data_IF_196316123111
#
_entry.id   IF_196316123111
#
_cell.length_a   1.000
_cell.length_b   1.000
_cell.length_c   1.000
_cell.angle_alpha   90.00
_cell.angle_beta   90.00
_cell.angle_gamma   90.00
#
_symmetry.space_group_name_H-M   'P 1'
#
loop_
_entity.id
_entity.type
_entity.pdbx_description
1 polymer ?
#
# COMPACT_ATOMS: atom_id res chain seq x y z
N UNK A 1 -27.44 -9.33 7.07
CA UNK A 1 -26.02 -8.85 7.55
C UNK A 1 -25.90 -7.50 6.35
N UNK A 2 -25.47 -6.38 6.63
CA UNK A 2 -24.84 -5.19 5.69
C UNK A 2 -23.63 -5.18 5.57
N UNK A 3 -23.09 -4.35 4.69
CA UNK A 3 -22.08 -4.69 3.71
C UNK A 3 -21.55 -2.54 3.98
N UNK A 4 -20.18 -2.28 4.17
CA UNK A 4 -20.33 -1.24 3.97
C UNK A 4 -18.92 -1.04 2.85
N UNK A 5 -18.69 -0.08 2.09
CA UNK A 5 -17.52 -0.50 0.57
C UNK A 5 -17.27 0.75 0.57
N UNK A 6 -16.16 1.11 0.57
CA UNK A 6 -15.48 2.28 0.07
C UNK A 6 -14.34 1.85 -0.74
N UNK A 7 -13.72 2.43 -1.60
CA UNK A 7 -12.90 2.61 -3.44
C UNK A 7 -12.13 3.90 -3.47
N UNK A 8 -11.30 4.29 -3.45
CA UNK A 8 -10.47 5.00 -3.52
C UNK A 8 -8.98 4.92 -4.34
N UNK A 9 -8.83 5.94 -5.12
CA UNK A 9 -7.25 5.11 -6.03
C UNK A 9 -6.34 6.46 -5.65
N UNK A 10 -5.08 5.83 -5.09
CA UNK A 10 -4.47 7.48 -4.62
C UNK A 10 -3.04 7.35 -5.67
N UNK A 11 -2.69 8.28 -6.68
CA UNK A 11 -1.71 8.42 -7.91
C UNK A 11 -0.03 8.71 -7.20
N UNK A 12 -0.08 8.27 -6.07
CA UNK A 12 1.69 8.23 -6.03
C UNK A 12 2.31 6.82 -6.03
N UNK A 13 3.53 6.77 -6.44
CA UNK A 13 4.38 5.85 -6.64
C UNK A 13 4.31 4.34 -5.25
N UNK A 14 3.96 3.36 -5.89
CA UNK A 14 4.21 2.53 -4.24
C UNK A 14 5.16 2.53 -3.35
N UNK A 15 5.34 2.32 -2.33
CA UNK A 15 6.43 2.17 -1.59
C UNK A 15 6.56 1.16 -0.58
N UNK A 16 7.25 0.15 -0.78
CA UNK A 16 7.17 -1.23 0.37
C UNK A 16 7.52 -0.89 1.24
N UNK A 17 7.44 -1.22 2.65
CA UNK A 17 7.52 -1.10 4.09
C UNK A 17 8.95 -1.71 3.95
N UNK A 18 9.93 -0.51 4.20
CA UNK A 18 10.95 -1.04 4.59
C UNK A 18 11.63 -1.72 5.91
N UNK A 19 12.67 -2.29 5.97
CA UNK A 19 13.26 -2.95 7.16
C UNK A 19 14.11 -1.82 7.62
N UNK A 20 13.71 -2.60 8.99
CA UNK A 20 14.42 -1.28 10.38
C UNK A 20 15.82 -1.94 9.84
N UNK A 21 16.53 -0.85 10.87
CA UNK A 21 17.75 -1.12 11.15
C UNK A 21 17.93 -1.04 12.42
N UNK A 22 19.46 -1.86 12.51
CA UNK A 22 19.88 -2.39 13.92
C UNK A 22 21.16 -1.59 13.90
N UNK A 23 21.02 -0.60 15.25
CA UNK A 23 21.98 0.11 15.72
C UNK A 23 22.61 -0.40 16.97
N UNK A 24 23.50 -0.51 17.07
CA UNK A 24 24.20 -0.92 18.66
C UNK A 24 25.09 0.22 19.32
N UNK A 25 24.54 1.37 18.68
CA UNK A 25 24.88 2.21 19.94
C UNK A 25 24.71 2.25 20.89
N UNK A 26 25.54 2.73 22.35
CA UNK A 26 25.28 2.48 23.35
C UNK A 26 25.13 1.03 24.12
N UNK A 27 26.14 0.16 23.18
CA UNK A 27 26.52 -0.74 23.96
C UNK A 27 24.99 -2.19 23.25
N UNK A 28 23.91 -2.03 22.91
CA UNK A 28 22.13 -2.19 22.74
C UNK A 28 22.25 -2.24 21.21
N UNK A 29 21.37 -4.17 21.05
CA UNK A 29 20.83 -3.44 19.83
C UNK A 29 19.33 -3.48 19.66
N UNK A 30 19.25 -1.95 18.63
CA UNK A 30 18.18 -1.53 18.77
C UNK A 30 17.44 -1.16 16.95
N UNK A 31 16.48 -1.67 16.68
CA UNK A 31 15.62 -1.17 15.50
C UNK A 31 15.11 -0.54 15.50
N UNK A 32 15.08 0.54 13.96
CA UNK A 32 14.86 1.86 14.13
C UNK A 32 14.33 1.68 12.73
N UNK A 33 14.03 3.14 12.03
CA UNK A 33 13.45 3.55 11.32
C UNK A 33 14.02 4.89 10.43
N UNK A 34 14.48 5.11 9.58
CA UNK A 34 15.54 6.26 8.97
C UNK A 34 14.17 7.65 9.34
N UNK A 35 14.69 8.78 9.23
CA UNK A 35 13.65 9.76 9.65
C UNK A 35 12.89 10.21 8.52
N UNK A 36 14.09 10.27 7.28
CA UNK A 36 13.99 10.66 5.79
C UNK A 36 13.35 9.83 4.98
N UNK A 37 13.03 8.45 5.19
CA UNK A 37 12.82 7.81 4.52
C UNK A 37 11.29 8.10 4.19
N UNK A 38 11.06 7.67 2.80
CA UNK A 38 9.46 8.31 1.91
C UNK A 38 8.11 7.67 2.05
N UNK A 39 9.32 6.26 3.06
CA UNK A 39 7.06 5.80 3.63
C UNK A 39 6.68 6.52 4.65
N UNK A 40 7.20 7.76 4.93
CA UNK A 40 6.72 8.59 5.90
C UNK A 40 5.36 9.47 5.45
N UNK A 41 5.78 9.93 4.27
CA UNK A 41 5.03 10.79 3.41
C UNK A 41 4.19 9.82 2.96
N UNK A 42 4.46 9.04 2.57
CA UNK A 42 3.35 8.22 1.72
C UNK A 42 2.43 7.75 2.34
N UNK A 43 2.42 7.14 3.76
CA UNK A 43 2.20 6.44 4.53
C UNK A 43 0.71 7.94 5.30
N UNK A 44 1.37 9.03 5.46
CA UNK A 44 0.18 10.15 5.28
C UNK A 44 -0.62 10.76 4.32
N UNK A 45 0.21 10.92 3.03
CA UNK A 45 -1.02 10.57 1.96
C UNK A 45 -2.43 9.33 1.54
N UNK A 46 -1.77 8.54 1.80
CA UNK A 46 -2.37 7.25 2.39
C UNK A 46 -3.25 8.07 3.12
N UNK A 47 -3.21 8.15 4.39
CA UNK A 47 -4.55 8.28 5.60
C UNK A 47 -5.22 9.47 4.98
N UNK A 48 -4.41 10.41 3.98
CA UNK A 48 -5.52 11.67 3.34
C UNK A 48 -6.27 11.34 2.32
N UNK A 49 -5.79 10.28 1.96
CA UNK A 49 -7.02 10.06 0.60
C UNK A 49 -8.02 9.27 1.12
N UNK A 50 -7.60 8.21 1.94
CA UNK A 50 -8.75 7.53 3.02
C UNK A 50 -9.69 8.21 3.60
N UNK A 51 -9.39 9.86 4.22
CA UNK A 51 -10.06 10.45 4.78
C UNK A 51 -10.86 11.48 3.71
N UNK A 52 -10.81 11.65 2.80
CA UNK A 52 -11.37 12.59 1.92
C UNK A 52 -12.31 11.67 0.69
N UNK A 53 -11.75 10.25 1.09
CA UNK A 53 -12.93 9.08 0.56
C UNK A 53 -13.79 8.73 1.10
N UNK A 54 -14.08 9.09 2.51
CA UNK A 54 -15.06 8.77 3.82
C UNK A 54 -15.15 7.58 4.18
N UNK A 55 -13.72 6.99 4.03
CA UNK A 55 -13.55 5.43 4.71
C UNK A 55 -13.49 5.74 6.52
N UNK A 56 -14.60 5.10 7.02
CA UNK A 56 -14.94 5.21 7.99
C UNK A 56 -15.33 3.70 8.68
N UNK A 57 -14.87 2.82 8.55
CA UNK A 57 -15.24 1.57 9.12
C UNK A 57 -15.48 1.64 10.60
N UNK A 58 -16.45 0.87 11.33
CA UNK A 58 -16.68 0.54 12.79
C UNK A 58 -15.65 -0.41 13.51
N UNK A 59 -16.41 -1.47 13.45
CA UNK A 59 -15.62 -2.61 14.29
C UNK A 59 -15.16 -4.02 13.37
N UNK A 60 -16.12 -3.96 12.69
CA UNK A 60 -16.26 -5.17 12.02
C UNK A 60 -15.12 -5.75 11.26
N UNK A 61 -15.18 -7.09 10.71
CA UNK A 61 -13.92 -7.58 9.77
C UNK A 61 -13.98 -6.99 8.59
N UNK A 62 -12.71 -6.72 8.61
CA UNK A 62 -12.41 -6.07 6.89
C UNK A 62 -11.82 -6.86 5.99
N UNK A 63 -12.68 -7.02 4.14
CA UNK A 63 -11.90 -7.08 3.43
C UNK A 63 -10.94 -6.07 2.73
N UNK A 64 -10.03 -6.81 2.18
CA UNK A 64 -9.05 -5.13 1.46
C UNK A 64 -9.24 -5.78 0.21
N UNK A 65 -8.94 -5.14 -0.58
CA UNK A 65 -8.51 -5.15 -2.15
C UNK A 65 -7.65 -3.68 -2.38
N UNK A 66 -5.88 -4.47 -2.86
CA UNK A 66 -5.24 -3.46 -3.45
C UNK A 66 -4.14 -4.00 -4.79
N UNK A 67 -4.78 -2.84 -5.50
CA UNK A 67 -3.94 -3.06 -6.82
C UNK A 67 -2.68 -2.02 -6.86
N UNK A 68 -1.36 -2.54 -6.65
CA UNK A 68 -0.53 -1.67 -7.20
C UNK A 68 0.20 -1.39 -8.47
N UNK A 69 0.00 0.04 -8.67
CA UNK A 69 0.66 0.09 -10.22
C UNK A 69 1.94 1.03 -9.96
N UNK A 70 2.89 0.16 -10.86
CA UNK A 70 4.19 0.42 -10.61
C UNK A 70 4.43 1.11 -11.94
N UNK A 71 5.42 2.04 -11.82
CA UNK A 71 5.28 2.85 -12.68
C UNK A 71 7.00 2.18 -13.61
N UNK A 72 6.80 1.87 -14.79
CA UNK A 72 7.68 1.36 -15.89
C UNK A 72 8.83 2.34 -16.04
N UNK A 73 10.23 1.51 -15.84
CA UNK A 73 11.49 2.35 -15.65
C UNK A 73 11.49 3.31 -17.11
N UNK A 74 12.02 4.33 -17.41
CA UNK A 74 12.08 5.54 -18.20
C UNK A 74 12.68 5.01 -19.68
N UNK A 75 13.81 4.02 -19.34
CA UNK A 75 15.09 3.20 -19.97
C UNK A 75 14.03 2.68 -21.12
N UNK A 76 12.64 2.00 -21.30
CA UNK A 76 12.14 1.35 -22.17
C UNK A 76 11.88 1.74 -22.79
N UNK A 77 11.64 1.09 -24.50
CA UNK A 77 11.17 1.93 -25.69
C UNK A 77 9.70 2.14 -25.24
N UNK A 78 8.81 2.86 -26.21
CA UNK A 78 7.98 2.80 -26.17
C UNK A 78 6.88 1.83 -26.73
N UNK A 79 7.99 0.84 -27.42
CA UNK A 79 7.39 -0.81 -27.71
C UNK A 79 6.97 -1.31 -26.46
N UNK A 80 8.08 -1.83 -26.18
CA UNK A 80 8.02 -2.64 -24.83
C UNK A 80 7.10 -1.84 -23.72
N UNK A 81 6.75 -0.86 -23.45
CA UNK A 81 5.73 -0.11 -22.42
C UNK A 81 4.59 -0.56 -22.88
N UNK A 82 4.14 -0.06 -24.26
CA UNK A 82 3.19 -1.02 -24.99
C UNK A 82 2.87 -2.15 -24.69
N UNK A 83 3.49 -3.41 -24.76
CA UNK A 83 3.38 -4.64 -24.67
C UNK A 83 3.37 -4.97 -23.38
N UNK A 84 3.69 -3.94 -22.05
CA UNK A 84 3.88 -4.59 -20.89
C UNK A 84 2.88 -3.78 -20.00
N UNK A 85 2.51 -2.62 -20.21
CA UNK A 85 1.36 -2.08 -19.66
C UNK A 85 0.18 -2.82 -19.04
N UNK A 86 0.06 -2.59 -17.59
CA UNK A 86 -0.74 -3.40 -16.77
C UNK A 86 -0.93 -4.80 -16.99
N UNK A 87 0.56 -5.24 -17.09
CA UNK A 87 1.23 -7.11 -17.49
C UNK A 87 1.42 -7.07 -15.66
N UNK A 88 1.40 -8.18 -15.28
CA UNK A 88 2.17 -8.95 -13.76
C UNK A 88 3.55 -8.47 -13.85
N UNK A 89 3.55 -7.41 -12.75
CA UNK A 89 4.78 -6.66 -12.36
C UNK A 89 5.43 -8.15 -11.62
N UNK A 90 6.91 -8.53 -12.09
CA UNK A 90 7.13 -9.73 -11.18
C UNK A 90 9.08 -8.97 -10.80
N UNK A 91 9.10 -7.87 -10.60
CA UNK A 91 10.40 -7.48 -9.65
C UNK A 91 10.33 -6.93 -8.50
N UNK A 92 11.25 -6.95 -7.51
CA UNK A 92 10.98 -5.48 -6.67
C UNK A 92 10.31 -4.47 -6.99
N UNK A 93 9.35 -4.14 -5.85
CA UNK A 93 9.01 -4.57 -4.32
C UNK A 93 8.60 -5.84 -4.36
N UNK A 94 8.64 -6.74 -3.23
CA UNK A 94 7.58 -7.91 -3.18
C UNK A 94 6.09 -7.39 -2.78
N UNK A 95 5.25 -8.08 -3.16
CA UNK A 95 4.02 -7.87 -2.77
C UNK A 95 3.50 -7.70 -1.47
N UNK A 96 4.14 -8.73 -0.83
CA UNK A 96 3.48 -8.74 0.48
C UNK A 96 4.17 -6.99 1.66
N UNK A 97 5.64 -6.77 1.07
CA UNK A 97 5.76 -5.76 1.93
C UNK A 97 5.31 -4.50 1.31
N UNK A 98 4.28 -4.56 0.06
CA UNK A 98 3.80 -3.52 -0.36
C UNK A 98 2.84 -3.28 0.22
N UNK A 99 1.83 -4.47 0.44
CA UNK A 99 0.23 -4.94 1.41
C UNK A 99 0.40 -3.94 2.93
N UNK A 100 1.67 -4.77 3.46
CA UNK A 100 1.59 -4.00 4.41
C UNK A 100 2.17 -2.28 5.23
N UNK A 101 3.14 -1.86 3.78
CA UNK A 101 3.27 -0.69 4.05
C UNK A 101 1.81 -0.04 4.23
N UNK A 102 0.96 -0.70 3.48
CA UNK A 102 -0.61 0.18 2.98
C UNK A 102 -1.57 -0.34 4.22
N UNK A 103 -1.37 -1.34 4.84
CA UNK A 103 -2.37 -1.06 6.06
C UNK A 103 -1.82 -0.71 7.57
N UNK A 104 -0.58 -0.80 7.17
CA UNK A 104 0.39 0.42 8.36
C UNK A 104 0.13 1.53 8.24
N UNK A 105 -0.02 1.73 6.94
CA UNK A 105 -0.12 3.30 6.66
C UNK A 105 -1.21 3.64 6.91
N UNK A 106 -2.48 2.97 7.00
CA UNK A 106 -4.10 3.47 6.27
C UNK A 106 -4.72 3.02 8.43
N UNK A 107 -3.37 2.40 9.45
CA UNK A 107 -4.15 2.17 10.49
C UNK A 107 -4.70 3.32 11.36
N UNK A 108 -4.62 4.36 11.45
CA UNK A 108 -5.59 5.32 11.78
C UNK A 108 -6.67 5.94 11.52
N UNK A 109 -6.95 5.55 10.28
CA UNK A 109 -8.25 5.11 9.63
C UNK A 109 -8.96 4.01 9.92
N UNK A 110 -8.63 3.05 9.46
CA UNK A 110 -8.91 1.75 9.52
C UNK A 110 -9.12 0.97 10.68
N UNK A 111 -8.04 1.34 11.51
CA UNK A 111 -8.44 0.49 12.78
C UNK A 111 -6.62 -0.72 13.00
N UNK A 112 -6.75 -1.17 13.46
CA UNK A 112 -5.40 -2.46 13.89
C UNK A 112 -5.88 -3.68 12.59
N UNK A 113 -4.68 -3.88 11.65
CA UNK A 113 -4.55 -4.55 10.63
C UNK A 113 -5.50 -6.22 11.01
N UNK A 114 -5.05 -6.83 11.99
CA UNK A 114 -5.64 -7.53 12.87
C UNK A 114 -7.00 -8.00 12.67
N UNK A 115 -8.10 -6.82 12.15
CA UNK A 115 -9.23 -6.81 11.38
C UNK A 115 -9.42 -7.12 10.29
N UNK A 116 -8.40 -7.40 9.39
CA UNK A 116 -8.52 -7.53 7.77
C UNK A 116 -8.17 -9.42 8.25
N UNK A 117 -9.30 -9.42 7.43
CA UNK A 117 -9.72 -11.60 7.69
C UNK A 117 -9.40 -11.86 6.17
N UNK A 118 -9.37 -11.04 5.14
CA UNK A 118 -9.77 -11.48 3.98
C UNK A 118 -8.86 -10.41 2.80
N UNK A 119 -7.64 -11.04 2.00
CA UNK A 119 -7.49 -9.51 0.83
C UNK A 119 -8.58 -10.23 -0.28
N UNK A 120 -9.67 -9.36 -0.78
CA UNK A 120 -10.78 -9.82 -2.00
C UNK A 120 -9.96 -9.64 -3.01
N UNK A 121 -8.84 -8.74 -3.37
CA UNK A 121 -7.64 -8.71 -4.10
C UNK A 121 -6.48 -8.43 -4.27
N UNK A 122 -5.00 -8.61 -4.54
CA UNK A 122 -3.72 -8.18 -4.09
C UNK A 122 -3.06 -8.89 -5.32
N UNK A 123 -2.81 -7.52 -5.61
CA UNK A 123 -1.88 -7.65 -7.18
C UNK A 123 -1.00 -6.79 -7.52
N UNK A 124 0.34 -6.39 -8.32
CA UNK A 124 0.74 -5.40 -8.47
C UNK A 124 1.15 -5.77 -10.50
N UNK A 125 1.23 -4.17 -10.63
CA UNK A 125 0.87 -4.17 -12.06
C UNK A 125 1.70 -3.33 -12.85
N UNK A 126 2.40 -3.29 -14.04
CA UNK A 126 3.12 -2.35 -14.65
C UNK A 126 2.30 -1.30 -15.04
N UNK A 127 2.50 -0.25 -15.10
CA UNK A 127 1.72 1.49 -15.44
C UNK A 127 2.41 2.78 -15.87
N UNK A 128 2.40 3.45 -16.63
CA UNK A 128 2.88 4.53 -16.83
C UNK A 128 3.16 5.48 -15.41
N UNK A 129 2.29 5.30 -14.62
CA UNK A 129 2.60 6.47 -13.44
C UNK A 129 1.71 5.38 -12.11
N UNK A 130 2.31 5.51 -11.00
CA UNK A 130 2.61 4.83 -9.90
C UNK A 130 0.82 5.09 -9.54
N UNK A 131 0.52 4.32 -8.83
CA UNK A 131 -0.34 4.14 -7.74
C UNK A 131 -1.09 3.56 -7.31
N UNK A 132 -2.13 3.65 -6.20
CA UNK A 132 -2.79 2.22 -5.89
C UNK A 132 -4.37 2.34 -5.60
N UNK A 133 -4.57 1.18 -5.97
CA UNK A 133 -6.47 1.42 -6.04
C UNK A 133 -6.37 0.48 -4.81
N UNK A 134 -7.57 1.02 -3.87
CA UNK A 134 -7.77 0.36 -2.26
C UNK A 134 -9.15 0.70 -2.67
N UNK A 135 -9.87 -0.79 -2.13
CA UNK A 135 -10.86 -1.51 -1.71
C UNK A 135 -11.27 -1.42 -0.35
N UNK A 136 -11.93 -0.91 0.71
CA UNK A 136 -12.46 -1.77 1.77
C UNK A 136 -13.80 -1.84 2.07
N UNK A 137 -14.02 -3.05 2.49
CA UNK A 137 -15.19 -3.43 2.22
C UNK A 137 -15.72 -3.57 4.14
N UNK A 138 -16.19 -3.88 5.10
CA UNK A 138 -16.90 -4.15 6.45
C UNK A 138 -17.89 -4.69 6.31
N UNK A 139 -17.71 -6.05 6.67
CA UNK A 139 -18.90 -6.73 7.33
C UNK A 139 -19.48 -6.52 8.63
N UNK A 140 -20.82 -5.96 9.01
CA UNK A 140 -21.76 -5.56 10.10
C UNK A 140 -23.10 -6.60 10.46
#
# INVERSE_FOLDING_TARGET
>A
MSEQRWSVFVPITPVAQPRQRISTIGGHARSYLPKKHPIHGYKLALQHAAKEAGIHPSDGPLTVGLVFYLPMPASWSKRKRAALLHSPHCQKPDLDNLAKAVLDGLQPVIGDDCRVWQFGMLRKLWAEHGGIGITIEELT
#
